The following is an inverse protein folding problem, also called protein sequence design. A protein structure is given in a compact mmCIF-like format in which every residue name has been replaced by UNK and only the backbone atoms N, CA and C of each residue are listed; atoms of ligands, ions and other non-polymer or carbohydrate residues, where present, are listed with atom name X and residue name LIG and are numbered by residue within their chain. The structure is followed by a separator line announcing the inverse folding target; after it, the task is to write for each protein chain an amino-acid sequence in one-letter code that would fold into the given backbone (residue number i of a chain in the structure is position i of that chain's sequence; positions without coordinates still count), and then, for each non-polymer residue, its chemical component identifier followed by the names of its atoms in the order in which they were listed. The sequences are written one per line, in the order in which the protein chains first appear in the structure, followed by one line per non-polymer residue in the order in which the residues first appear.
data_IF_207537329247
#
_entry.id   IF_207537329247
#
_cell.length_a   1.000
_cell.length_b   1.000
_cell.length_c   1.000
_cell.angle_alpha   90.00
_cell.angle_beta   90.00
_cell.angle_gamma   90.00
#
_symmetry.space_group_name_H-M   'P 1'
#
loop_
_entity.id
_entity.type
_entity.pdbx_description
1 polymer ?
#
# COMPACT_ATOMS: atom_id res chain seq x y z
N UNK A 1 -9.18 -7.06 23.30
CA UNK A 1 -8.26 -6.30 23.06
C UNK A 1 -8.70 -5.34 21.63
N UNK A 2 -8.67 -4.29 21.46
CA UNK A 2 -9.21 -3.51 20.70
C UNK A 2 -7.89 -2.64 19.77
N UNK A 3 -7.85 -3.24 18.82
CA UNK A 3 -6.60 -2.52 17.29
C UNK A 3 -7.18 -1.73 16.50
N UNK A 4 -6.53 -0.54 16.66
CA UNK A 4 -6.78 0.36 15.30
C UNK A 4 -6.06 0.41 14.33
N UNK A 5 -6.48 0.07 13.12
CA UNK A 5 -5.42 0.42 12.31
C UNK A 5 -5.51 1.27 10.88
N UNK A 6 -4.45 2.45 11.30
CA UNK A 6 -4.83 3.25 9.86
C UNK A 6 -4.11 3.33 8.71
N UNK A 7 -4.82 2.59 7.27
CA UNK A 7 -4.03 2.19 6.03
C UNK A 7 -4.57 3.40 4.87
N UNK A 8 -3.58 3.11 3.61
CA UNK A 8 -3.87 4.21 2.48
C UNK A 8 -3.57 3.31 1.92
N UNK A 9 -4.81 3.12 0.48
CA UNK A 9 -5.15 2.23 0.23
C UNK A 9 -4.07 2.51 -1.18
N UNK A 10 -3.21 3.41 -1.48
CA UNK A 10 -2.68 3.80 -2.52
C UNK A 10 -1.44 2.58 -2.50
N UNK A 11 -0.90 3.08 -0.90
CA UNK A 11 0.24 2.01 -0.77
C UNK A 11 0.22 0.61 -0.52
N UNK A 12 1.39 -0.01 -1.42
CA UNK A 12 1.61 -1.35 -1.77
C UNK A 12 2.00 -1.98 -0.04
N UNK A 13 2.39 -1.64 0.64
CA UNK A 13 3.00 -2.22 1.74
C UNK A 13 2.12 -1.90 2.96
N UNK A 14 1.05 -1.03 2.96
CA UNK A 14 -0.38 -1.26 3.26
C UNK A 14 -1.10 -2.35 3.15
N UNK A 15 -1.25 -2.78 2.07
CA UNK A 15 -1.72 -4.30 1.42
C UNK A 15 -0.56 -5.52 1.47
N UNK A 16 0.45 -5.55 1.65
CA UNK A 16 1.16 -5.95 1.94
C UNK A 16 0.69 -6.79 3.44
N UNK A 17 0.98 -5.46 4.40
CA UNK A 17 0.85 -5.52 6.07
C UNK A 17 -0.47 -6.11 6.00
N UNK A 18 -1.72 -5.84 5.40
CA UNK A 18 -2.69 -6.47 5.72
C UNK A 18 -2.98 -8.00 6.03
N UNK A 19 -2.35 -8.38 4.28
CA UNK A 19 -2.20 -9.97 3.97
C UNK A 19 -1.28 -10.24 5.58
N UNK A 20 -0.32 -9.80 5.73
CA UNK A 20 0.58 -10.70 6.93
C UNK A 20 -0.31 -10.44 8.00
N UNK A 21 -1.04 -9.29 8.44
CA UNK A 21 -1.71 -9.31 9.74
C UNK A 21 -2.63 -10.33 9.59
N UNK A 22 -3.41 -10.72 8.33
CA UNK A 22 -4.48 -11.37 8.45
C UNK A 22 -4.60 -12.87 8.56
N UNK A 23 -2.70 -13.32 8.15
CA UNK A 23 -2.43 -14.95 8.19
C UNK A 23 -1.97 -14.68 9.68
N UNK A 24 -1.69 -13.92 10.54
CA UNK A 24 -1.10 -13.67 11.75
C UNK A 24 -1.88 -14.15 12.75
N UNK A 25 -3.30 -13.77 12.41
CA UNK A 25 -4.57 -13.97 12.87
C UNK A 25 -4.81 -15.45 12.89
N UNK A 26 -5.20 -16.04 11.95
CA UNK A 26 -5.46 -17.23 11.07
C UNK A 26 -4.83 -18.40 12.39
N UNK A 27 -3.78 -17.69 12.94
CA UNK A 27 -2.74 -18.87 13.95
C UNK A 27 -2.86 -18.14 15.56
N UNK A 28 -3.41 -17.55 15.63
CA UNK A 28 -4.44 -16.59 16.90
C UNK A 28 -4.84 -17.20 17.72
N UNK A 29 -4.88 -17.83 18.76
CA UNK A 29 -6.01 -18.54 19.05
C UNK A 29 -7.44 -17.87 19.83
N UNK A 30 -7.09 -16.73 20.13
CA UNK A 30 -8.12 -15.81 20.67
C UNK A 30 -7.83 -14.68 19.54
N UNK A 31 -8.54 -15.00 18.54
CA UNK A 31 -8.30 -13.86 17.28
C UNK A 31 -9.46 -13.18 17.74
N UNK A 32 -11.14 -13.92 17.82
CA UNK A 32 -12.11 -13.99 17.73
C UNK A 32 -12.64 -12.58 19.22
N UNK A 33 -11.47 -12.52 19.82
CA UNK A 33 -11.67 -11.43 20.96
C UNK A 33 -11.05 -10.13 20.68
N UNK A 34 -10.80 -9.93 19.50
CA UNK A 34 -10.39 -9.17 19.15
C UNK A 34 -10.82 -7.71 18.59
N UNK A 35 -11.40 -6.43 18.72
CA UNK A 35 -11.93 -5.90 18.15
C UNK A 35 -10.61 -4.68 17.05
N UNK A 36 -11.12 -5.36 15.53
CA UNK A 36 -9.94 -4.82 15.13
C UNK A 36 -10.76 -3.77 13.79
N UNK A 37 -10.23 -2.52 14.38
CA UNK A 37 -11.42 -1.18 13.34
C UNK A 37 -9.91 -0.80 11.89
N UNK A 38 -10.69 -0.58 11.22
CA UNK A 38 -9.62 -0.14 9.89
C UNK A 38 -10.09 1.39 9.33
N UNK A 39 -9.10 2.38 9.66
CA UNK A 39 -9.19 3.78 9.24
C UNK A 39 -8.48 4.25 7.88
N UNK A 40 -8.91 4.53 7.68
CA UNK A 40 -8.55 5.74 6.04
C UNK A 40 -7.58 6.57 6.30
N UNK A 41 -6.33 6.60 5.82
CA UNK A 41 -5.60 7.61 6.04
C UNK A 41 -4.78 7.67 4.80
N UNK A 42 -4.67 9.18 4.34
CA UNK A 42 -3.92 9.56 3.36
C UNK A 42 -2.23 10.01 3.54
N UNK A 43 -1.70 9.19 3.16
CA UNK A 43 -0.23 9.37 2.95
C UNK A 43 0.37 10.57 2.55
N UNK A 44 -0.29 10.70 1.35
CA UNK A 44 0.39 12.14 0.54
C UNK A 44 -1.40 12.76 0.02
N UNK A 45 -2.05 13.81 1.15
CA UNK A 45 -3.37 14.49 0.41
C UNK A 45 -3.68 14.94 -0.30
N UNK A 46 -2.31 15.58 -0.44
CA UNK A 46 -1.68 16.70 -1.34
C UNK A 46 -1.41 16.13 -3.01
N UNK A 47 -1.50 15.08 -2.91
CA UNK A 47 -0.97 14.52 -4.16
C UNK A 47 -2.22 14.78 -5.10
N UNK A 48 -1.44 15.28 -6.41
CA UNK A 48 -2.53 15.46 -8.05
C UNK A 48 -2.49 14.14 -8.59
N UNK A 49 -3.56 13.52 -8.88
CA UNK A 49 -3.60 12.64 -9.90
C UNK A 49 -3.28 12.93 -11.33
N UNK A 50 -2.38 12.10 -11.97
CA UNK A 50 -1.31 12.11 -13.34
C UNK A 50 -1.24 10.99 -13.61
N UNK A 51 -2.76 10.42 -14.76
CA UNK A 51 -2.78 9.24 -15.11
C UNK A 51 -1.50 8.81 -16.22
N UNK A 52 -0.55 10.20 -16.65
CA UNK A 52 -0.34 9.95 -17.88
C UNK A 52 1.28 10.29 -17.44
N UNK A 53 1.81 10.08 -15.91
CA UNK A 53 2.72 10.16 -15.80
C UNK A 53 3.75 8.54 -15.82
N UNK A 54 4.95 8.56 -15.98
CA UNK A 54 5.45 7.17 -15.36
C UNK A 54 5.61 7.04 -13.72
N UNK A 55 4.99 6.16 -13.23
CA UNK A 55 5.42 5.95 -11.96
C UNK A 55 6.73 5.94 -10.91
N UNK A 56 7.54 5.49 -12.22
CA UNK A 56 8.84 5.56 -11.01
C UNK A 56 9.35 6.51 -11.94
N UNK A 57 9.53 7.21 -12.76
CA UNK A 57 9.49 8.69 -13.05
C UNK A 57 9.35 9.98 -11.37
N UNK A 58 7.77 9.72 -11.46
CA UNK A 58 7.43 10.44 -10.51
C UNK A 58 8.17 9.94 -9.04
N UNK A 59 8.05 9.12 -8.60
CA UNK A 59 8.77 7.75 -7.75
C UNK A 59 9.89 8.63 -7.02
N UNK A 60 10.86 8.58 -8.14
CA UNK A 60 12.05 9.19 -7.81
C UNK A 60 12.03 10.47 -7.87
N UNK A 61 11.36 11.40 -8.56
CA UNK A 61 11.04 13.08 -8.38
C UNK A 61 10.96 13.02 -6.98
N UNK A 62 9.61 12.60 -6.52
CA UNK A 62 8.99 12.64 -4.99
C UNK A 62 9.90 12.54 -4.27
N UNK A 63 10.80 11.42 -3.75
CA UNK A 63 12.15 10.89 -3.19
C UNK A 63 13.30 11.89 -3.12
N UNK A 64 13.52 12.63 -4.52
CA UNK A 64 14.75 12.43 -4.56
C UNK A 64 16.15 11.10 -4.87
N UNK A 65 15.58 10.68 -5.59
CA UNK A 65 16.60 9.28 -5.63
C UNK A 65 16.55 8.80 -7.24
N UNK A 66 17.31 8.35 -8.11
CA UNK A 66 17.18 7.90 -8.97
C UNK A 66 16.33 6.77 -9.48
N UNK A 67 16.08 6.98 -10.83
CA UNK A 67 14.77 5.80 -11.42
C UNK A 67 15.28 4.27 -11.24
N UNK A 68 16.76 4.05 -11.72
CA UNK A 68 17.22 2.78 -11.05
C UNK A 68 16.59 2.33 -9.75
N UNK A 69 16.82 3.01 -9.10
CA UNK A 69 16.68 3.19 -6.89
C UNK A 69 14.90 3.16 -7.14
N UNK A 70 13.86 3.70 -7.59
CA UNK A 70 12.90 3.84 -7.72
C UNK A 70 11.92 2.37 -8.02
N UNK A 71 13.10 2.09 -9.16
CA UNK A 71 12.42 0.84 -9.98
C UNK A 71 12.96 -0.49 -8.65
N UNK A 72 14.00 -0.29 -8.46
CA UNK A 72 14.53 -1.47 -7.12
C UNK A 72 13.59 -2.13 -6.08
N UNK A 73 13.22 -0.20 -5.62
CA UNK A 73 12.27 -0.59 -4.32
C UNK A 73 11.11 -1.38 -4.69
N UNK A 74 10.69 -0.70 -5.96
CA UNK A 74 9.15 -1.89 -6.36
C UNK A 74 9.40 -3.04 -6.83
N UNK A 75 10.55 -3.25 -7.04
CA UNK A 75 10.41 -4.70 -7.20
C UNK A 75 10.66 -5.09 -5.88
N UNK A 76 11.24 -4.49 -4.80
CA UNK A 76 11.30 -4.92 -3.36
C UNK A 76 9.56 -5.07 -2.98
N UNK A 77 8.98 -4.72 -3.09
CA UNK A 77 7.29 -4.54 -2.99
C UNK A 77 6.64 -5.53 -4.03
N UNK A 78 7.14 -5.83 -5.10
CA UNK A 78 6.67 -7.22 -5.66
C UNK A 78 7.03 -8.06 -5.28
N UNK A 79 8.43 -8.82 -4.66
CA UNK A 79 8.55 -9.28 -4.12
C UNK A 79 7.66 -9.47 -2.91
N UNK A 80 7.94 -8.60 -2.07
CA UNK A 80 6.79 -8.91 -0.55
C UNK A 80 5.64 -9.10 -1.08
N UNK A 81 5.11 -8.45 -2.08
CA UNK A 81 3.58 -8.80 -2.35
C UNK A 81 3.08 -10.52 -2.75
N UNK A 82 4.69 -10.96 -3.62
CA UNK A 82 4.14 -12.32 -3.85
C UNK A 82 4.11 -13.59 -2.85
N UNK A 83 4.71 -13.13 -1.69
CA UNK A 83 5.17 -13.57 -0.25
C UNK A 83 4.08 -13.86 0.19
N UNK A 84 3.15 -12.87 -0.27
CA UNK A 84 1.59 -12.98 0.52
C UNK A 84 0.61 -13.08 -0.42
N UNK A 85 0.61 -13.52 -1.91
CA UNK A 85 -0.09 -14.00 -2.74
C UNK A 85 -0.61 -12.78 -3.17
N UNK A 86 -0.18 -11.36 -3.58
CA UNK A 86 -0.50 -10.71 -4.36
C UNK A 86 0.47 -10.44 -4.99
N UNK A 87 -0.01 -10.09 -6.45
CA UNK A 87 0.46 -9.88 -7.78
C UNK A 87 0.68 -7.99 -8.32
N UNK A 88 1.42 -7.74 -8.04
CA UNK A 88 1.58 -6.06 -7.99
C UNK A 88 2.29 -6.00 -9.56
N UNK A 89 1.11 -5.08 -10.58
CA UNK A 89 2.06 -4.73 -11.71
C UNK A 89 2.10 -3.18 -11.82
N UNK A 90 3.44 -2.77 -11.42
CA UNK A 90 3.29 -1.13 -10.92
C UNK A 90 4.13 -0.51 -12.48
N UNK A 91 4.14 -1.34 -13.42
CA UNK A 91 4.52 -1.11 -14.38
C UNK A 91 3.16 0.07 -15.54
N UNK A 92 2.44 -0.63 -15.29
CA UNK A 92 0.72 -0.35 -15.58
C UNK A 92 0.16 0.22 -14.32
N UNK A 93 1.17 0.76 -13.06
CA UNK A 93 0.36 1.63 -12.19
C UNK A 93 -0.13 3.40 -12.32
N UNK A 94 -0.71 3.81 -12.04
CA UNK A 94 -1.25 5.35 -12.03
C UNK A 94 -0.73 6.38 -10.66
N UNK A 95 -0.46 7.19 -11.02
CA UNK A 95 -0.40 7.97 -10.04
C UNK A 95 -1.85 9.03 -9.48
N UNK A 96 -2.24 8.36 -8.45
CA UNK A 96 -3.78 9.02 -8.27
C UNK A 96 -3.90 9.54 -7.00
N UNK A 97 -4.22 10.43 -6.59
CA UNK A 97 -5.06 10.29 -5.02
C UNK A 97 -5.64 9.82 -4.67
N UNK A 98 -5.72 9.14 -3.81
CA UNK A 98 -6.77 7.69 -2.64
C UNK A 98 -7.57 8.42 -2.32
N UNK A 99 -8.07 9.96 -1.92
CA UNK A 99 -9.14 10.69 -1.73
C UNK A 99 -10.29 9.83 -2.08
N UNK A 100 -11.03 9.96 -3.30
CA UNK A 100 -12.25 9.55 -3.31
C UNK A 100 -11.85 7.93 -3.42
N UNK A 101 -11.41 6.93 -3.46
CA UNK A 101 -11.27 5.56 -2.95
C UNK A 101 -11.19 5.42 -1.52
N UNK A 102 -10.94 6.15 -0.73
CA UNK A 102 -11.30 6.43 0.86
C UNK A 102 -12.62 6.81 1.12
N UNK A 103 -13.55 7.60 0.12
CA UNK A 103 -15.29 7.92 0.67
C UNK A 103 -15.78 6.79 0.11
N UNK A 104 -15.15 5.69 -0.54
CA UNK A 104 -16.21 4.63 -0.99
C UNK A 104 -15.96 3.40 0.23
N UNK A 105 -14.98 3.37 1.36
CA UNK A 105 -15.27 2.39 2.11
C UNK A 105 -15.41 2.90 3.32
#
# INVERSE_FOLDING_TARGET
MKINIWSDVRCPFCFVGKKKFEKALEKFPHAEKLEITWHSFQLDPQLITQPDINPYEYFAKVKGITIERAKAMHEGATMAGKEVGIDFNFDDSKVANSNKAHLLI
#
